data_IF_804120414859
#
_entry.id   IF_804120414859
#
_cell.length_a   1.000
_cell.length_b   1.000
_cell.length_c   1.000
_cell.angle_alpha   90.00
_cell.angle_beta   90.00
_cell.angle_gamma   90.00
#
_symmetry.space_group_name_H-M   'P 1'
#
loop_
_entity.id
_entity.type
_entity.pdbx_description
1 polymer ?
#
# COMPACT_ATOMS: atom_id res chain seq x y z
N UNK A 1 -1.71 -4.02 -16.27
CA UNK A 1 -1.88 -2.90 -15.92
C UNK A 1 -1.33 -3.06 -14.16
N UNK A 2 -0.28 -1.97 -13.55
CA UNK A 2 -0.13 -2.20 -12.17
C UNK A 2 -0.99 -1.16 -11.34
N UNK A 3 -2.04 -1.73 -10.51
CA UNK A 3 -2.64 -0.69 -9.46
C UNK A 3 -2.09 -0.68 -8.46
N UNK A 4 -1.94 0.77 -7.85
CA UNK A 4 -1.49 1.11 -6.61
C UNK A 4 -2.95 0.51 -5.58
N UNK A 5 -2.27 -0.53 -4.36
CA UNK A 5 -3.75 -0.97 -3.46
C UNK A 5 -2.79 -0.94 -2.58
N UNK A 6 -3.54 -1.43 -1.47
CA UNK A 6 -2.84 -1.92 0.31
C UNK A 6 -3.50 -3.50 0.10
N UNK A 7 -2.86 -4.48 0.52
CA UNK A 7 -2.94 -6.04 0.83
C UNK A 7 -3.06 -6.19 2.07
N UNK A 8 -4.09 -6.50 2.40
CA UNK A 8 -3.94 -6.76 3.91
C UNK A 8 -3.70 -8.36 4.18
N UNK A 9 -2.98 -8.83 4.99
CA UNK A 9 -2.76 -10.53 5.62
C UNK A 9 -3.00 -11.11 6.61
N UNK A 10 -2.61 -12.27 7.26
CA UNK A 10 -2.66 -12.58 8.52
C UNK A 10 -1.59 -13.06 9.19
N UNK A 11 -0.87 -13.50 9.73
CA UNK A 11 -0.10 -14.18 10.22
C UNK A 11 -0.59 -15.24 10.68
N UNK A 12 0.52 -16.51 11.19
CA UNK A 12 -0.66 -17.94 12.23
C UNK A 12 -1.00 -17.25 13.62
N UNK A 13 -0.32 -15.94 14.12
CA UNK A 13 -1.24 -15.72 15.11
C UNK A 13 -2.23 -15.05 14.86
N UNK A 14 -2.58 -14.63 14.11
CA UNK A 14 -3.96 -14.00 13.69
C UNK A 14 -3.86 -12.36 13.56
N UNK A 15 -2.73 -12.06 13.59
CA UNK A 15 -2.25 -10.45 13.39
C UNK A 15 -2.39 -10.35 12.20
N UNK A 16 -3.37 -9.28 11.89
CA UNK A 16 -3.38 -8.43 10.60
C UNK A 16 -2.03 -7.59 9.79
N UNK A 17 -1.55 -7.96 8.71
CA UNK A 17 -0.77 -7.27 8.35
C UNK A 17 -0.81 -6.36 7.41
N UNK A 18 -0.72 -4.78 7.13
CA UNK A 18 -1.43 -4.14 6.12
C UNK A 18 -0.13 -3.55 5.41
N UNK A 19 -0.37 -3.56 3.93
CA UNK A 19 0.99 -3.03 3.06
C UNK A 19 0.44 -2.65 1.89
N UNK A 20 1.36 -1.56 1.29
CA UNK A 20 0.93 -0.62 0.34
C UNK A 20 1.80 -1.55 -0.49
N UNK A 21 1.21 -1.94 -1.67
CA UNK A 21 2.11 -2.63 -3.26
C UNK A 21 1.41 -2.64 -4.43
N UNK A 22 1.92 -2.20 -5.49
CA UNK A 22 1.50 -2.51 -6.63
C UNK A 22 0.81 -4.08 -6.91
N UNK A 23 0.20 -4.05 -7.54
CA UNK A 23 -0.70 -5.57 -8.22
C UNK A 23 -0.97 -5.41 -9.55
N UNK A 24 -0.86 -6.72 -9.91
CA UNK A 24 -1.50 -6.73 -12.04
C UNK A 24 -2.96 -7.37 -11.53
N UNK A 25 -3.79 -6.95 -12.33
CA UNK A 25 -5.06 -7.68 -12.49
C UNK A 25 -4.93 -8.51 -14.30
N UNK A 26 -5.09 -9.65 -14.23
CA UNK A 26 -4.81 -10.50 -15.38
C UNK A 26 -6.29 -11.20 -15.59
N UNK A 27 -7.29 -10.75 -16.20
CA UNK A 27 -8.43 -11.73 -16.63
C UNK A 27 -8.63 -11.65 -14.90
N UNK A 28 -9.32 -12.94 -14.45
CA UNK A 28 -9.98 -13.07 -12.65
C UNK A 28 -8.90 -13.30 -12.31
N UNK A 29 -7.95 -12.92 -12.25
CA UNK A 29 -6.78 -13.08 -11.62
C UNK A 29 -5.72 -12.20 -10.97
N UNK A 30 -5.30 -11.96 -9.70
CA UNK A 30 -4.06 -11.14 -9.00
C UNK A 30 -3.16 -11.84 -8.74
N UNK A 31 -2.59 -10.93 -9.64
CA UNK A 31 -0.39 -10.95 -9.18
C UNK A 31 -0.10 -10.27 -8.48
N UNK A 32 0.48 -11.13 -7.01
CA UNK A 32 0.98 -9.95 -6.16
C UNK A 32 2.32 -10.34 -6.13
N UNK A 33 3.15 -9.34 -6.04
CA UNK A 33 4.89 -9.57 -6.09
C UNK A 33 5.23 -8.68 -5.04
N UNK A 34 5.72 -9.49 -3.70
CA UNK A 34 6.44 -9.02 -2.69
C UNK A 34 7.67 -8.61 -2.98
N UNK A 35 8.24 -7.80 -2.38
CA UNK A 35 9.83 -7.87 -2.12
C UNK A 35 10.37 -8.92 -0.93
N UNK A 36 11.58 -9.70 -1.30
CA UNK A 36 12.18 -10.06 -0.19
C UNK A 36 12.71 -9.35 0.75
N UNK A 37 13.05 -9.50 2.13
CA UNK A 37 11.96 -10.58 3.21
C UNK A 37 10.78 -9.44 3.10
N UNK A 38 9.52 -10.39 2.87
CA UNK A 38 8.31 -9.45 3.48
C UNK A 38 7.33 -9.89 4.24
N UNK A 39 6.74 -9.69 5.52
CA UNK A 39 5.93 -10.05 6.46
C UNK A 39 4.86 -10.59 5.13
N UNK A 40 4.35 -9.82 3.64
CA UNK A 40 3.24 -10.13 3.28
C UNK A 40 3.31 -11.42 2.51
N UNK A 41 4.66 -11.89 2.14
CA UNK A 41 5.39 -12.96 1.31
C UNK A 41 4.52 -14.42 2.51
N UNK A 42 5.73 -13.75 3.83
CA UNK A 42 5.58 -14.92 4.53
C UNK A 42 3.79 -15.37 4.88
N UNK A 43 2.91 -14.41 5.33
CA UNK A 43 1.63 -14.90 5.37
C UNK A 43 1.27 -15.48 4.13
N UNK A 44 1.10 -14.76 3.28
CA UNK A 44 0.31 -15.77 2.22
C UNK A 44 1.12 -17.25 1.70
N UNK A 45 2.20 -17.15 1.88
CA UNK A 45 2.75 -18.62 2.09
C UNK A 45 2.23 -19.35 2.29
N UNK A 46 1.85 -18.80 4.07
CA UNK A 46 1.32 -19.75 5.15
C UNK A 46 0.03 -20.13 5.21
N UNK A 47 -1.35 -19.21 5.04
CA UNK A 47 -2.04 -19.38 4.80
C UNK A 47 -2.81 -19.19 3.48
N UNK A 48 -2.25 -19.30 2.41
CA UNK A 48 -2.50 -18.82 0.88
C UNK A 48 -3.88 -17.55 0.52
N UNK A 49 -3.99 -17.01 1.29
CA UNK A 49 -4.99 -15.76 1.71
C UNK A 49 -4.17 -14.32 1.20
N UNK A 50 -5.12 -13.77 1.45
CA UNK A 50 -5.14 -12.07 1.18
C UNK A 50 -5.79 -11.18 1.01
N UNK A 51 -6.10 -10.18 1.32
CA UNK A 51 -7.24 -9.27 1.12
C UNK A 51 -7.08 -7.91 0.05
N UNK A 52 -6.89 -7.44 -1.44
CA UNK A 52 -6.83 -6.56 -1.79
C UNK A 52 -7.62 -5.26 -1.82
N UNK A 53 -7.26 -4.01 -1.20
CA UNK A 53 -7.90 -2.81 -0.84
C UNK A 53 -7.60 -1.86 -1.65
N UNK A 54 -8.64 -1.54 -2.56
CA UNK A 54 -8.59 -0.37 -3.72
C UNK A 54 -9.17 0.45 -2.58
N UNK A 55 -8.46 1.90 -2.37
CA UNK A 55 -8.72 2.96 -1.39
C UNK A 55 -8.55 4.21 -2.52
N UNK A 56 -9.30 5.53 -1.90
CA UNK A 56 -8.69 6.87 -2.19
C UNK A 56 -8.17 7.47 -0.82
N UNK A 57 -8.29 6.83 0.31
CA UNK A 57 -7.99 7.92 1.37
C UNK A 57 -5.96 7.34 1.38
N UNK A 58 -5.47 8.33 0.81
CA UNK A 58 -3.88 8.16 0.54
C UNK A 58 -3.29 8.08 1.88
N UNK A 59 -3.70 8.65 2.88
CA UNK A 59 -2.75 8.54 4.23
C UNK A 59 -2.80 7.03 4.44
N UNK A 60 -3.40 5.92 4.04
CA UNK A 60 -3.01 4.94 4.51
C UNK A 60 -1.12 4.56 3.86
N UNK A 61 -1.34 5.02 2.82
CA UNK A 61 0.14 4.81 1.81
C UNK A 61 0.99 5.58 2.76
N UNK A 62 0.88 6.62 3.28
CA UNK A 62 2.06 7.46 3.77
C UNK A 62 1.98 6.97 5.14
N UNK A 63 1.02 6.88 6.03
CA UNK A 63 1.16 6.74 7.22
C UNK A 63 1.72 5.39 7.33
N UNK A 64 1.28 4.17 6.77
CA UNK A 64 2.51 2.82 6.65
C UNK A 64 3.89 3.40 6.35
N UNK A 65 4.32 3.56 5.36
CA UNK A 65 5.85 3.98 4.65
C UNK A 65 6.29 4.97 5.61
N UNK A 66 6.03 5.76 6.20
CA UNK A 66 6.50 6.90 7.10
C UNK A 66 6.70 6.33 8.15
N UNK A 67 5.94 5.49 8.77
CA UNK A 67 5.68 4.68 9.93
C UNK A 67 4.84 5.54 11.06
N UNK A 68 4.18 6.88 10.65
CA UNK A 68 3.49 7.69 11.56
C UNK A 68 2.29 7.11 11.91
N UNK A 69 1.26 5.96 11.19
CA UNK A 69 0.31 5.25 11.13
C UNK A 69 0.29 4.42 10.72
N UNK A 70 -0.12 3.43 11.49
CA UNK A 70 -0.11 1.67 10.96
C UNK A 70 -1.42 0.97 11.42
N UNK A 71 -2.33 1.31 12.89
CA UNK A 71 -3.14 1.38 13.22
C UNK A 71 -4.64 1.65 12.16
N UNK A 72 -5.30 1.09 11.34
CA UNK A 72 -6.31 1.63 10.40
C UNK A 72 -6.95 0.43 10.75
N UNK A 73 -8.63 1.06 10.97
CA UNK A 73 -9.49 0.52 10.96
C UNK A 73 -10.26 -0.62 10.27
N UNK A 74 -10.29 -1.77 10.86
CA UNK A 74 -10.47 -3.46 9.58
C UNK A 74 -11.92 -3.69 9.78
N UNK A 75 -12.50 -4.20 9.13
CA UNK A 75 -13.70 -5.07 9.37
C UNK A 75 -13.49 -6.21 9.85
N UNK A 76 -14.65 -5.94 11.17
CA UNK A 76 -14.81 -7.35 11.98
C UNK A 76 -15.37 -8.43 11.00
N UNK A 77 -14.41 -9.52 11.27
CA UNK A 77 -14.75 -10.79 10.54
C UNK A 77 -14.57 -11.96 11.66
N UNK A 78 -15.49 -13.08 11.18
CA UNK A 78 -15.55 -14.43 12.12
C UNK A 78 -15.01 -15.48 11.34
N UNK A 79 -14.95 -15.37 10.20
CA UNK A 79 -14.71 -16.21 9.25
C UNK A 79 -12.97 -16.23 9.14
N UNK A 80 -12.52 -17.73 9.41
CA UNK A 80 -10.81 -17.94 9.52
C UNK A 80 -9.96 -17.69 7.91
N UNK A 81 -11.49 -17.91 7.15
CA UNK A 81 -11.05 -17.83 5.64
C UNK A 81 -10.78 -16.80 4.76
N UNK A 82 -11.15 -15.90 5.33
CA UNK A 82 -11.14 -14.07 5.24
C UNK A 82 -10.27 -13.74 5.47
N UNK A 83 -9.78 -12.79 5.12
CA UNK A 83 -8.77 -11.89 5.72
C UNK A 83 -9.56 -10.36 5.48
N UNK A 84 -9.14 -9.73 6.68
CA UNK A 84 -10.02 -8.64 6.78
C UNK A 84 -9.80 -7.50 6.18
N UNK A 85 -11.08 -7.17 5.33
CA UNK A 85 -10.22 -5.70 4.73
C UNK A 85 -10.14 -4.37 4.94
N UNK A 86 -9.89 -3.32 4.97
CA UNK A 86 -10.00 -1.84 5.46
C UNK A 86 -11.02 -1.60 5.58
N UNK A 87 -11.53 -0.58 6.27
CA UNK A 87 -13.33 -0.15 6.35
C UNK A 87 -13.22 0.90 5.48
N UNK A 88 -11.76 1.69 5.17
CA UNK A 88 -11.88 2.60 4.17
C UNK A 88 -11.98 2.48 2.78
N UNK A 89 -11.70 1.30 2.71
CA UNK A 89 -11.67 0.34 1.09
C UNK A 89 -12.73 0.73 0.47
N UNK A 90 -12.66 1.21 -0.79
CA UNK A 90 -13.96 1.80 -1.69
C UNK A 90 -14.27 0.46 -2.37
N UNK A 91 -13.08 -0.75 -2.81
CA UNK A 91 -13.53 -1.97 -3.58
C UNK A 91 -12.53 -3.05 -2.31
N UNK A 92 -12.91 -3.91 -2.87
CA UNK A 92 -12.09 -5.03 -1.89
C UNK A 92 -12.22 -6.19 -2.85
N UNK A 93 -11.17 -6.99 -3.32
CA UNK A 93 -10.82 -8.47 -3.36
C UNK A 93 -10.35 -9.45 -2.46
N UNK A 94 -11.34 -10.58 -1.84
CA UNK A 94 -10.88 -11.72 -1.30
C UNK A 94 -9.83 -12.47 -2.16
N UNK A 95 -8.92 -12.83 -2.22
CA UNK A 95 -7.95 -13.98 -3.18
C UNK A 95 -7.46 -14.91 -2.04
N UNK A 96 -7.55 -15.95 -3.02
CA UNK A 96 -6.23 -17.34 -2.86
C UNK A 96 -5.54 -17.86 -3.48
N UNK A 97 -4.16 -17.65 -3.14
CA UNK A 97 -3.43 -17.25 -3.95
C UNK A 97 -3.28 -19.38 -4.33
N UNK A 98 -2.52 -19.31 -5.42
CA UNK A 98 -2.62 -20.74 -5.65
C UNK A 98 -1.26 -21.21 -6.84
N UNK A 99 -0.51 -20.56 -7.13
CA UNK A 99 0.95 -20.54 -7.93
C UNK A 99 2.32 -19.54 -7.71
N UNK A 100 3.00 -19.69 -6.80
CA UNK A 100 4.34 -19.53 -6.90
C UNK A 100 5.39 -19.61 -7.74
N UNK A 101 5.26 -18.85 -8.33
CA UNK A 101 6.60 -18.26 -9.24
C UNK A 101 7.82 -17.51 -8.66
N UNK A 102 8.96 -18.16 -8.07
CA UNK A 102 10.21 -17.86 -7.50
C UNK A 102 11.06 -16.75 -7.86
N UNK A 103 11.78 -16.18 -7.60
CA UNK A 103 12.60 -15.24 -7.54
C UNK A 103 13.09 -14.64 -5.99
N UNK A 104 14.12 -14.55 -6.84
CA UNK A 104 15.20 -14.41 -5.51
C UNK A 104 14.91 -12.98 -5.35
N UNK A 105 14.61 -11.92 -5.38
CA UNK A 105 13.72 -10.48 -5.33
C UNK A 105 12.40 -10.13 -4.66
N UNK A 106 11.71 -10.86 -5.83
CA UNK A 106 10.41 -10.56 -5.95
C UNK A 106 9.67 -11.41 -6.81
N UNK A 107 9.18 -12.62 -5.98
CA UNK A 107 8.66 -13.81 -6.62
C UNK A 107 6.75 -13.11 -7.06
N UNK A 108 6.37 -14.10 -7.96
CA UNK A 108 4.97 -13.70 -8.29
C UNK A 108 3.92 -14.75 -7.25
N UNK A 109 2.96 -14.28 -7.01
CA UNK A 109 2.27 -14.76 -6.24
C UNK A 109 0.65 -15.01 -7.49
N UNK A 110 0.66 -16.20 -7.52
CA UNK A 110 -1.02 -15.76 -8.61
C UNK A 110 -2.11 -16.01 -7.99
N UNK A 111 -3.27 -15.62 -7.56
CA UNK A 111 -3.83 -15.81 -6.83
C UNK A 111 -5.38 -15.97 -7.64
N UNK A 112 -6.02 -16.59 -7.35
CA UNK A 112 -7.82 -16.72 -8.09
C UNK A 112 -8.64 -15.41 -7.26
N UNK A 113 -9.22 -14.79 -7.50
CA UNK A 113 -9.88 -13.88 -6.84
C UNK A 113 -11.63 -14.69 -6.60
N UNK A 114 -11.58 -15.22 -4.65
CA UNK A 114 -12.98 -15.82 -4.58
C UNK A 114 -13.84 -14.96 -4.48
N UNK A 115 -13.89 -13.59 -4.23
CA UNK A 115 -14.84 -12.60 -3.88
C UNK A 115 -14.70 -11.10 -4.41
N UNK A 116 -15.56 -10.14 -4.87
CA UNK A 116 -15.03 -8.64 -5.42
C UNK A 116 -16.44 -8.34 -4.92
N UNK A 117 -16.41 -6.68 -4.22
CA UNK A 117 -17.20 -6.57 -3.34
C UNK A 117 -16.86 -4.75 -3.72
N UNK A 118 -17.83 -3.95 -3.66
CA UNK A 118 -17.96 -2.38 -3.88
C UNK A 118 -18.52 -1.62 -2.68
N UNK A 119 -17.85 -1.12 -1.89
CA UNK A 119 -18.30 -0.55 -0.31
C UNK A 119 -18.54 0.70 -0.86
N UNK A 120 -18.17 1.80 -1.57
CA UNK A 120 -17.88 3.15 -1.82
C UNK A 120 -17.57 3.33 -3.46
N UNK A 121 -18.74 4.11 -4.02
CA UNK A 121 -18.07 4.62 -5.27
C UNK A 121 -17.06 5.26 -5.62
N UNK A 122 -16.45 5.36 -6.64
CA UNK A 122 -15.23 5.83 -7.37
C UNK A 122 -15.32 7.23 -7.83
N UNK A 123 -14.77 8.22 -6.63
CA UNK A 123 -15.14 9.96 -7.04
C UNK A 123 -14.37 10.31 -7.97
N UNK A 124 -13.31 9.62 -8.40
CA UNK A 124 -13.16 10.52 -9.53
C UNK A 124 -11.43 10.78 -9.41
N UNK A 125 -10.64 10.77 -10.54
CA UNK A 125 -8.99 11.03 -10.16
C UNK A 125 -8.90 12.46 -9.17
N UNK A 126 -7.76 12.62 -8.28
CA UNK A 126 -7.31 13.61 -7.70
C UNK A 126 -5.50 13.81 -7.63
N UNK A 127 -5.31 15.20 -7.88
CA UNK A 127 -3.84 15.09 -8.46
C UNK A 127 -2.78 14.73 -6.78
N UNK A 128 -3.42 15.21 -6.01
CA UNK A 128 -2.82 15.60 -4.32
C UNK A 128 -2.95 14.25 -4.10
N UNK A 129 -4.19 13.16 -4.63
CA UNK A 129 -3.68 11.52 -4.04
C UNK A 129 -2.53 11.34 -4.74
N UNK A 130 -2.78 11.33 -6.35
CA UNK A 130 -1.08 11.07 -7.11
C UNK A 130 0.07 11.26 -6.40
N UNK A 131 0.07 12.81 -5.83
CA UNK A 131 1.15 13.07 -5.21
C UNK A 131 1.91 12.53 -4.32
N UNK A 132 0.69 12.22 -3.38
CA UNK A 132 0.92 11.31 -1.60
C UNK A 132 1.74 9.97 -2.06
N UNK A 133 0.69 9.23 -3.21
CA UNK A 133 1.30 7.91 -3.32
C UNK A 133 2.91 7.52 -4.33
N UNK A 134 3.03 8.31 -5.23
CA UNK A 134 4.63 8.79 -5.91
C UNK A 134 5.47 8.88 -4.86
N UNK A 135 4.79 10.34 -3.91
CA UNK A 135 6.23 10.37 -2.22
C UNK A 135 6.05 9.66 -1.98
N UNK A 136 5.26 8.44 -1.83
CA UNK A 136 5.39 7.45 -0.46
C UNK A 136 6.23 6.41 -1.12
N UNK A 137 5.97 6.49 -2.51
CA UNK A 137 7.24 5.71 -3.08
C UNK A 137 8.80 5.93 -3.04
N UNK A 138 8.81 7.56 -3.49
CA UNK A 138 9.77 8.18 -2.53
C UNK A 138 10.42 7.48 -1.50
N UNK A 139 10.21 7.88 -0.26
CA UNK A 139 10.06 7.99 0.74
C UNK A 139 10.40 6.50 0.95
N UNK A 140 10.06 5.15 0.88
CA UNK A 140 10.74 4.18 0.62
C UNK A 140 11.38 3.56 0.07
N UNK A 141 12.33 4.64 -0.83
CA UNK A 141 13.40 4.41 -1.56
C UNK A 141 14.27 5.53 -0.86
N UNK A 142 14.10 5.94 0.41
CA UNK A 142 15.39 7.09 0.83
C UNK A 142 16.92 6.70 1.01
N UNK A 143 16.60 5.41 1.62
CA UNK A 143 18.35 4.43 1.73
C UNK A 143 18.80 3.84 0.23
N UNK A 144 17.96 4.21 -0.82
CA UNK A 144 18.67 3.37 -2.07
C UNK A 144 18.68 4.83 -3.18
N UNK A 145 18.24 5.88 -3.03
CA UNK A 145 18.25 6.85 -3.91
C UNK A 145 18.71 8.20 -3.55
N UNK A 146 19.64 8.58 -4.68
CA UNK A 146 20.12 10.15 -3.65
C UNK A 146 18.86 11.14 -3.36
N UNK A 147 19.37 11.79 -1.90
CA UNK A 147 17.97 12.65 -1.59
C UNK A 147 17.99 14.13 -2.41
N UNK A 148 19.07 14.64 -3.21
CA UNK A 148 18.73 15.67 -4.12
C UNK A 148 17.97 15.71 -5.19
N UNK A 149 17.43 14.00 -5.84
CA UNK A 149 16.97 13.83 -6.91
C UNK A 149 15.33 13.22 -5.87
N UNK A 150 15.39 12.81 -4.66
CA UNK A 150 14.14 12.69 -4.06
C UNK A 150 13.54 13.91 -3.92
N UNK A 151 14.28 15.29 -3.37
CA UNK A 151 13.82 16.02 -3.24
C UNK A 151 13.52 17.58 -4.40
N UNK A 152 13.78 16.76 -5.56
CA UNK A 152 13.21 17.40 -6.74
C UNK A 152 12.37 16.81 -6.84
N UNK A 153 12.30 15.44 -6.99
CA UNK A 153 10.97 14.99 -7.16
C UNK A 153 9.91 15.53 -6.70
N UNK A 154 10.01 15.69 -5.29
CA UNK A 154 8.45 16.10 -4.06
C UNK A 154 8.17 17.43 -4.55
N UNK A 155 9.74 18.17 -5.07
CA UNK A 155 8.97 20.10 -5.16
C UNK A 155 8.39 19.93 -6.55
N UNK A 156 8.03 19.07 -6.99
CA UNK A 156 7.62 18.76 -8.23
C UNK A 156 5.71 18.44 -8.00
N UNK A 157 5.70 17.21 -7.05
CA UNK A 157 4.45 16.80 -6.45
C UNK A 157 3.84 17.59 -5.54
N UNK A 158 4.40 18.38 -4.71
CA UNK A 158 4.35 19.95 -3.77
C UNK A 158 2.85 20.30 -4.57
N UNK A 159 2.89 20.66 -6.28
CA UNK A 159 2.25 21.64 -7.05
C UNK A 159 0.81 20.65 -7.50
N UNK A 160 0.84 19.34 -7.40
CA UNK A 160 -0.32 18.99 -7.11
C UNK A 160 -1.33 19.21 -5.62
N UNK A 161 -0.40 19.12 -4.48
CA UNK A 161 -0.93 19.30 -2.90
C UNK A 161 -1.58 20.50 -3.34
N UNK A 162 -0.29 21.75 -3.52
CA UNK A 162 -1.17 23.16 -2.95
C UNK A 162 -2.61 23.45 -3.90
N UNK A 163 -3.00 22.35 -4.65
CA UNK A 163 -3.66 23.01 -5.84
C UNK A 163 -5.30 22.64 -5.74
N UNK A 164 -4.72 20.60 -5.00
CA UNK A 164 -5.99 20.15 -4.80
C UNK A 164 -5.97 19.05 -3.80
N UNK A 165 -5.32 19.50 -2.91
CA UNK A 165 -5.49 18.64 -1.93
C UNK A 165 -6.70 19.16 -0.67
N UNK A 166 -7.28 18.35 0.02
CA UNK A 166 -8.31 18.25 0.99
C UNK A 166 -7.51 18.22 2.39
N UNK A 167 -8.18 17.99 3.27
CA UNK A 167 -7.62 17.75 5.06
C UNK A 167 -6.71 16.21 5.08
N UNK A 168 -7.52 15.25 4.09
CA UNK A 168 -6.61 13.69 4.24
C UNK A 168 -5.37 14.34 3.66
N UNK A 169 -5.42 14.39 2.26
CA UNK A 169 -3.76 14.33 1.34
C UNK A 169 -3.09 15.52 2.07
N UNK A 170 -3.33 16.74 2.58
CA UNK A 170 -2.64 17.42 3.43
C UNK A 170 -1.73 16.67 4.51
N UNK A 171 -2.56 16.14 5.51
CA UNK A 171 -2.23 15.15 6.98
C UNK A 171 -1.16 13.77 6.20
N UNK A 172 -1.32 13.54 5.03
CA UNK A 172 -0.33 12.39 4.50
C UNK A 172 0.92 13.35 3.74
N UNK A 173 0.67 14.06 3.02
CA UNK A 173 1.84 15.21 2.88
C UNK A 173 2.79 15.52 3.91
N UNK A 174 1.98 16.54 4.92
CA UNK A 174 2.96 16.36 5.68
C UNK A 174 3.58 15.46 6.40
N UNK A 175 3.20 14.57 6.88
CA UNK A 175 3.93 12.83 7.53
C UNK A 175 4.90 12.52 6.34
N UNK A 176 4.67 12.78 5.14
CA UNK A 176 5.96 12.86 4.08
C UNK A 176 7.40 13.44 4.14
N UNK A 177 6.98 14.90 4.38
CA UNK A 177 7.69 16.23 4.87
C UNK A 177 8.47 15.68 5.73
N UNK A 178 8.08 15.03 6.95
CA UNK A 178 8.67 15.28 8.18
C UNK A 178 9.45 13.90 7.98
N UNK A 179 8.95 13.24 7.64
CA UNK A 179 9.82 11.58 7.29
C UNK A 179 11.09 12.48 6.52
N UNK A 180 11.10 12.61 5.40
CA UNK A 180 12.39 13.20 4.52
C UNK A 180 13.34 14.15 5.66
N UNK A 181 12.50 15.15 5.97
CA UNK A 181 13.58 15.91 7.37
C UNK A 181 14.06 15.26 8.74
N UNK A 182 13.38 14.27 9.14
CA UNK A 182 14.13 13.30 9.75
C UNK A 182 15.46 12.57 8.83
N UNK A 183 15.43 11.84 8.00
CA UNK A 183 16.00 11.08 7.32
C UNK A 183 17.32 11.78 6.86
N UNK A 184 16.83 13.58 6.43
CA UNK A 184 18.21 14.29 6.13
C UNK A 184 19.06 14.97 7.58
N UNK A 185 18.11 14.96 8.70
CA UNK A 185 19.12 15.06 10.00
C UNK A 185 19.70 13.95 10.63
N UNK A 186 19.62 12.79 9.86
CA UNK A 186 20.05 11.13 10.64
C UNK A 186 21.26 11.44 9.79
N UNK A 187 21.23 11.47 8.57
CA UNK A 187 22.16 11.39 7.75
C UNK A 187 23.29 12.34 7.57
N UNK A 188 23.37 13.70 8.77
CA UNK A 188 24.79 14.20 8.88
C UNK A 188 25.15 14.34 10.45
N UNK A 189 24.37 13.38 10.98
CA UNK A 189 25.68 12.79 12.37
C UNK A 189 26.59 11.64 11.94
#
# INVERSE_FOLDING_TARGET
MIHEVIVTTVSQKNIVHIAPMGIQLIDDRVIISPFRPSQTLENITKNNLATINFIDDVRVFAGIVTKYKKDWELENIEDENIVPRLMLANTHYNVIAREFKDDERRPDIICDISKKLINKPFMGFNRAQFSVIEASVLVSRLKMLPIEKILQEIAYLRIGIEKTAGPRESEAWKWIEDKIQEFQKESIK
#
